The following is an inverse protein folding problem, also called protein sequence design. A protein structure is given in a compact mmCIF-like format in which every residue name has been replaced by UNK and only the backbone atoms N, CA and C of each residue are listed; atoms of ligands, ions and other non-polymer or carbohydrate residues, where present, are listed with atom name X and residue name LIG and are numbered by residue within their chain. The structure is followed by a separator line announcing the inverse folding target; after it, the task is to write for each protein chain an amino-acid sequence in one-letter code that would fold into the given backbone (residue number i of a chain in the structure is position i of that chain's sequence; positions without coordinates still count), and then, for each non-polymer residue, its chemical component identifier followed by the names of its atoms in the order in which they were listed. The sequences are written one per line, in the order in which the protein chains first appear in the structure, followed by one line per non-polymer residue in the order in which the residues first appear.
data_IF_307155477197
#
_entry.id   IF_307155477197
#
_cell.length_a   1.000
_cell.length_b   1.000
_cell.length_c   1.000
_cell.angle_alpha   90.00
_cell.angle_beta   90.00
_cell.angle_gamma   90.00
#
_symmetry.space_group_name_H-M   'P 1'
#
loop_
_entity.id
_entity.type
_entity.pdbx_description
1 polymer ?
#
# COMPACT_ATOMS: atom_id res chain seq x y z
N UNK A 1 -15.72 -21.05 -20.80
CA UNK A 1 -14.90 -19.79 -19.90
C UNK A 1 -14.80 -20.08 -18.04
N UNK A 2 -14.21 -19.94 -17.15
CA UNK A 2 -14.35 -19.96 -15.62
C UNK A 2 -15.19 -20.09 -15.07
N UNK A 3 -15.83 -20.59 -14.60
CA UNK A 3 -16.75 -20.82 -13.92
C UNK A 3 -17.24 -19.15 -12.50
N UNK A 4 -16.13 -18.82 -11.90
CA UNK A 4 -16.22 -18.08 -11.16
C UNK A 4 -14.34 -17.33 -11.01
N UNK A 5 -14.49 -15.82 -10.64
CA UNK A 5 -13.40 -15.25 -10.40
C UNK A 5 -13.12 -15.01 -8.87
N UNK A 6 -12.31 -15.62 -8.47
CA UNK A 6 -11.98 -15.41 -7.04
C UNK A 6 -10.83 -14.66 -7.11
N UNK A 7 -10.97 -12.94 -6.18
CA UNK A 7 -10.73 -11.43 -5.96
C UNK A 7 -9.69 -11.47 -4.68
N UNK A 8 -8.45 -11.26 -5.21
CA UNK A 8 -7.44 -10.86 -3.95
C UNK A 8 -7.41 -9.72 -3.41
N UNK A 9 -7.59 -9.44 -2.27
CA UNK A 9 -6.99 -8.00 -1.86
C UNK A 9 -6.13 -7.31 -2.69
N UNK A 10 -5.00 -7.38 -2.85
CA UNK A 10 -4.40 -6.59 -3.77
C UNK A 10 -4.71 -5.98 -5.05
N UNK A 11 -5.25 -6.82 -5.41
CA UNK A 11 -6.09 -6.57 -7.06
C UNK A 11 -7.20 -5.53 -6.89
N UNK A 12 -8.18 -5.65 -5.63
CA UNK A 12 -9.48 -4.55 -5.30
C UNK A 12 -8.71 -3.52 -5.13
N UNK A 13 -8.02 -3.35 -4.39
CA UNK A 13 -7.08 -1.77 -4.23
C UNK A 13 -6.34 -1.52 -5.49
N UNK A 14 -6.35 -2.35 -6.33
CA UNK A 14 -5.21 -1.76 -6.88
C UNK A 14 -5.93 -1.68 -8.32
N UNK A 15 -6.84 -2.28 -8.68
CA UNK A 15 -8.32 -2.35 -9.41
C UNK A 15 -9.79 -2.40 -8.99
N UNK A 16 -10.34 -1.24 -8.49
CA UNK A 16 -11.37 -1.49 -7.87
C UNK A 16 -12.55 -1.33 -8.88
N UNK A 17 -12.37 -1.28 -9.89
CA UNK A 17 -13.50 -1.41 -11.60
C UNK A 17 -13.77 -2.50 -11.59
N UNK A 18 -13.31 -3.51 -11.53
CA UNK A 18 -13.36 -5.07 -11.30
C UNK A 18 -14.72 -5.32 -10.78
N UNK A 19 -15.00 -5.11 -9.96
CA UNK A 19 -16.39 -5.51 -9.52
C UNK A 19 -17.51 -4.31 -10.37
N UNK A 20 -17.66 -3.47 -11.37
CA UNK A 20 -18.05 -3.13 -12.27
C UNK A 20 -18.85 -4.66 -13.20
N UNK A 21 -18.06 -4.83 -13.15
CA UNK A 21 -18.39 -6.15 -14.38
C UNK A 21 -18.88 -7.43 -13.63
N UNK A 22 -19.20 -7.39 -11.99
CA UNK A 22 -20.06 -8.67 -11.28
C UNK A 22 -21.25 -8.79 -11.93
N UNK A 23 -22.25 -8.27 -12.54
CA UNK A 23 -23.46 -8.69 -13.65
C UNK A 23 -23.38 -9.79 -14.73
N UNK A 24 -21.53 -9.44 -15.51
CA UNK A 24 -21.70 -10.61 -16.16
C UNK A 24 -20.17 -11.86 -16.03
N UNK A 25 -19.84 -11.56 -14.62
CA UNK A 25 -18.76 -12.21 -14.25
C UNK A 25 -19.22 -12.90 -13.10
N UNK A 26 -19.26 -13.94 -12.63
CA UNK A 26 -19.91 -14.26 -11.17
C UNK A 26 -18.05 -13.93 -10.72
N UNK A 27 -17.94 -13.15 -9.86
CA UNK A 27 -17.22 -13.00 -8.95
C UNK A 27 -17.57 -13.23 -7.65
N UNK A 28 -16.30 -13.49 -7.02
CA UNK A 28 -16.32 -14.22 -5.51
C UNK A 28 -15.14 -13.92 -4.94
N UNK A 29 -15.73 -12.44 -3.84
CA UNK A 29 -15.23 -12.23 -2.84
C UNK A 29 -14.37 -13.06 -1.52
N UNK A 30 -13.66 -13.55 -1.11
CA UNK A 30 -13.17 -14.43 0.24
C UNK A 30 -13.42 -13.70 1.09
N UNK A 31 -14.03 -13.94 2.48
CA UNK A 31 -14.10 -13.71 3.41
C UNK A 31 -12.74 -12.58 4.36
N UNK A 32 -11.77 -13.60 3.97
CA UNK A 32 -10.60 -13.24 4.37
C UNK A 32 -9.99 -12.06 4.13
N UNK A 33 -10.54 -11.63 2.96
CA UNK A 33 -9.77 -10.35 1.87
C UNK A 33 -10.89 -9.39 2.78
N UNK A 34 -12.45 -9.35 3.34
CA UNK A 34 -12.56 -8.20 3.82
C UNK A 34 -12.25 -8.46 5.06
N UNK A 35 -11.59 -9.22 5.48
CA UNK A 35 -11.08 -9.05 7.72
C UNK A 35 -9.92 -8.72 7.45
N UNK A 36 -9.14 -8.57 6.20
CA UNK A 36 -7.78 -8.22 5.82
C UNK A 36 -8.34 -6.69 5.43
N UNK A 37 -9.26 -6.25 4.97
CA UNK A 37 -9.47 -4.96 4.66
C UNK A 37 -9.88 -4.44 5.54
N UNK A 38 -10.77 -4.81 6.72
CA UNK A 38 -10.97 -4.49 8.14
C UNK A 38 -9.91 -4.17 9.13
N UNK A 39 -9.12 -5.35 9.15
CA UNK A 39 -7.79 -4.84 10.24
C UNK A 39 -7.19 -4.20 9.73
N UNK A 40 -6.96 -3.96 8.15
CA UNK A 40 -5.56 -2.83 8.07
C UNK A 40 -5.73 -1.44 8.24
N UNK A 41 -7.50 -1.40 8.64
CA UNK A 41 -8.37 -0.34 8.30
C UNK A 41 -8.94 0.70 9.54
N UNK A 42 -7.74 1.33 10.45
CA UNK A 42 -8.40 2.40 11.20
C UNK A 42 -8.42 4.52 10.75
N UNK A 43 -9.16 4.24 9.03
CA UNK A 43 -9.33 5.16 8.60
C UNK A 43 -10.15 5.04 7.56
N UNK A 44 -10.36 6.36 6.82
CA UNK A 44 -11.55 6.58 5.95
C UNK A 44 -11.10 5.60 4.71
N UNK A 45 -10.36 5.49 4.00
CA UNK A 45 -9.63 4.89 2.93
C UNK A 45 -10.43 3.74 2.71
N UNK A 46 -10.18 2.98 3.86
CA UNK A 46 -10.98 1.47 3.71
C UNK A 46 -12.25 1.39 3.60
N UNK A 47 -13.46 2.19 4.11
CA UNK A 47 -14.63 2.07 4.28
C UNK A 47 -15.15 2.56 2.85
N UNK A 48 -14.15 3.30 2.21
CA UNK A 48 -14.95 3.61 0.46
C UNK A 48 -14.65 2.38 -0.28
N UNK A 49 -13.81 1.17 0.08
CA UNK A 49 -13.50 0.30 -1.00
C UNK A 49 -14.60 -0.51 0.01
N UNK A 50 -15.34 -0.98 1.30
CA UNK A 50 -15.91 -1.75 1.61
C UNK A 50 -17.14 -1.27 0.93
N UNK A 51 -17.50 0.16 1.35
CA UNK A 51 -18.64 0.08 1.06
C UNK A 51 -19.00 -0.05 -0.65
N UNK A 52 -17.92 -0.09 -1.34
CA UNK A 52 -18.06 -0.43 -2.99
C UNK A 52 -18.21 -1.90 -2.88
N UNK A 53 -17.97 -2.73 -1.96
CA UNK A 53 -17.52 -4.54 -1.95
C UNK A 53 -19.34 -4.54 -1.54
N UNK A 54 -19.68 -3.83 -0.61
CA UNK A 54 -21.28 -4.21 -0.46
C UNK A 54 -22.10 -3.29 -1.47
N UNK A 55 -22.19 -2.28 -2.23
CA UNK A 55 -22.66 -1.86 -3.29
C UNK A 55 -23.05 -2.97 -4.40
N UNK A 56 -21.87 -4.23 -4.64
CA UNK A 56 -21.57 -4.87 -5.20
C UNK A 56 -22.01 -6.11 -5.32
N UNK A 57 -22.42 -6.40 -3.85
CA UNK A 57 -23.19 -7.53 -3.86
C UNK A 57 -24.39 -7.70 -4.47
N UNK A 58 -25.35 -6.67 -4.69
CA UNK A 58 -26.94 -6.72 -5.23
C UNK A 58 -26.45 -6.92 -6.32
N UNK A 59 -25.33 -6.62 -7.00
CA UNK A 59 -24.83 -6.76 -8.61
C UNK A 59 -24.38 -7.73 -9.00
N UNK A 60 -24.27 -8.95 -7.85
CA UNK A 60 -24.18 -10.29 -7.87
C UNK A 60 -22.41 -10.76 -7.75
N UNK A 61 -21.57 -10.38 -7.00
CA UNK A 61 -20.70 -10.36 -6.24
C UNK A 61 -21.41 -11.31 -4.57
N UNK A 62 -20.58 -12.45 -5.18
CA UNK A 62 -20.89 -13.37 -3.87
C UNK A 62 -19.56 -13.36 -2.72
N UNK A 63 -19.97 -13.08 -1.07
CA UNK A 63 -18.92 -13.34 -0.75
C UNK A 63 -18.19 -15.02 0.34
N UNK A 64 -17.50 -15.65 0.08
CA UNK A 64 -17.34 -17.08 0.51
C UNK A 64 -16.61 -17.34 1.70
N UNK A 65 -16.30 -18.20 2.11
CA UNK A 65 -15.62 -18.62 3.26
C UNK A 65 -15.24 -19.29 3.01
N UNK A 66 -13.65 -20.05 3.74
CA UNK A 66 -12.36 -20.48 3.77
C UNK A 66 -13.18 -22.00 3.66
N UNK A 67 -13.27 -23.02 3.34
CA UNK A 67 -13.44 -24.27 4.10
C UNK A 67 -12.59 -24.69 5.56
N UNK A 68 -13.43 -25.14 6.43
CA UNK A 68 -12.18 -25.56 7.39
C UNK A 68 -11.45 -26.86 7.55
N UNK A 69 -11.72 -27.86 6.48
CA UNK A 69 -10.52 -28.77 6.03
C UNK A 69 -10.68 -28.91 4.60
N UNK A 70 -10.05 -29.10 3.73
CA UNK A 70 -10.09 -29.71 2.27
C UNK A 70 -9.36 -31.23 2.71
N UNK A 71 -9.88 -31.79 1.76
CA UNK A 71 -9.85 -33.29 1.68
C UNK A 71 -8.59 -33.49 1.47
N UNK A 72 -7.28 -32.79 1.28
CA UNK A 72 -5.80 -32.96 1.00
C UNK A 72 -5.43 -31.40 2.22
N UNK A 73 -5.08 -32.18 3.16
CA UNK A 73 -4.47 -31.09 4.05
C UNK A 73 -2.85 -30.86 3.65
N UNK A 74 -3.24 -30.11 3.03
CA UNK A 74 -1.35 -29.49 2.33
C UNK A 74 -0.77 -28.75 2.22
N UNK A 75 -0.60 -29.09 4.03
CA UNK A 75 0.32 -27.37 4.66
C UNK A 75 1.91 -27.90 4.62
N UNK A 76 2.07 -28.96 4.97
CA UNK A 76 3.28 -29.61 5.29
C UNK A 76 4.31 -30.19 4.45
N UNK A 77 4.46 -30.19 3.28
CA UNK A 77 5.27 -30.48 2.11
C UNK A 77 5.43 -30.13 1.15
N UNK A 78 4.70 -28.73 0.88
CA UNK A 78 4.99 -27.65 -0.38
C UNK A 78 5.59 -26.26 -0.25
N UNK A 79 6.88 -26.40 -0.71
CA UNK A 79 7.78 -24.74 -0.81
C UNK A 79 6.99 -23.75 -1.12
N UNK A 80 5.89 -24.00 -1.88
CA UNK A 80 5.27 -23.06 -1.92
C UNK A 80 4.47 -22.66 -1.36
N UNK A 81 3.34 -23.76 -0.73
CA UNK A 81 2.56 -23.11 0.61
C UNK A 81 3.48 -22.34 1.74
N UNK A 82 4.46 -22.57 1.84
CA UNK A 82 4.84 -21.84 3.10
C UNK A 82 5.40 -20.21 2.69
N UNK A 83 5.29 -20.24 1.63
CA UNK A 83 5.39 -18.34 1.42
C UNK A 83 4.25 -17.90 1.02
N UNK A 84 3.07 -18.15 1.26
CA UNK A 84 1.92 -17.70 1.59
C UNK A 84 1.63 -17.09 2.64
N UNK A 85 0.68 -16.03 2.48
CA UNK A 85 0.26 -15.15 3.86
C UNK A 85 -1.18 -16.33 4.10
N UNK A 86 -1.56 -15.72 5.23
CA UNK A 86 -3.22 -16.14 5.59
C UNK A 86 -4.30 -15.80 5.11
N UNK A 87 -4.15 -14.89 4.21
CA UNK A 87 -5.51 -14.50 3.26
C UNK A 87 -5.32 -15.46 2.29
N UNK A 88 -3.91 -15.24 1.74
CA UNK A 88 -3.46 -16.63 0.34
C UNK A 88 -3.68 -17.83 0.78
N UNK A 89 -3.64 -18.27 1.59
CA UNK A 89 -4.17 -19.55 1.85
C UNK A 89 -5.50 -19.95 1.59
N UNK A 90 -6.69 -18.79 2.22
CA UNK A 90 -7.96 -19.15 2.25
C UNK A 90 -8.10 -18.60 0.91
N UNK A 91 -7.76 -17.56 0.35
CA UNK A 91 -8.04 -17.86 -1.06
C UNK A 91 -7.54 -19.07 -2.10
N UNK A 92 -6.36 -19.82 -1.60
CA UNK A 92 -5.90 -20.97 -2.30
C UNK A 92 -7.03 -22.23 -2.26
N UNK A 93 -7.76 -22.01 -0.73
CA UNK A 93 -8.47 -22.79 -0.37
C UNK A 93 -10.30 -22.87 -0.90
N UNK A 94 -10.41 -21.86 -1.12
CA UNK A 94 -11.64 -21.69 -1.84
C UNK A 94 -11.71 -21.81 -3.65
N UNK A 95 -10.64 -21.60 -3.81
CA UNK A 95 -10.23 -21.95 -5.38
C UNK A 95 -9.87 -23.58 -5.33
N UNK A 96 -9.72 -24.28 -4.70
CA UNK A 96 -9.48 -25.98 -4.62
C UNK A 96 -10.80 -26.44 -4.57
N UNK A 97 -11.40 -25.83 -3.59
CA UNK A 97 -12.66 -26.92 -3.28
C UNK A 97 -13.87 -26.16 -4.24
N UNK A 98 -13.92 -25.01 -5.15
CA UNK A 98 -14.74 -24.92 -6.33
C UNK A 98 -14.21 -25.75 -7.30
N UNK A 99 -12.85 -26.01 -7.60
CA UNK A 99 -12.22 -26.75 -8.26
C UNK A 99 -12.60 -28.33 -8.20
N UNK A 100 -12.46 -28.85 -7.06
CA UNK A 100 -13.21 -29.93 -6.44
C UNK A 100 -14.55 -30.49 -6.96
N UNK A 101 -15.22 -28.86 -6.55
CA UNK A 101 -16.78 -29.07 -6.86
C UNK A 101 -17.05 -29.08 -8.55
N UNK A 102 -16.39 -28.54 -9.08
CA UNK A 102 -17.05 -28.17 -10.42
C UNK A 102 -16.16 -28.69 -11.84
N UNK A 103 -15.27 -29.48 -11.40
CA UNK A 103 -14.38 -30.19 -12.44
C UNK A 103 -13.89 -29.59 -13.43
N UNK A 104 -14.30 -29.82 -14.79
CA UNK A 104 -13.72 -29.13 -15.96
C UNK A 104 -14.03 -27.26 -15.93
N UNK A 105 -14.67 -27.12 -14.69
CA UNK A 105 -15.39 -25.92 -14.95
C UNK A 105 -14.47 -24.90 -14.04
N UNK A 106 -13.46 -24.85 -14.10
CA UNK A 106 -12.58 -24.72 -13.02
C UNK A 106 -12.74 -22.81 -12.48
N UNK A 107 -12.57 -22.52 -11.48
CA UNK A 107 -12.83 -21.09 -10.84
C UNK A 107 -11.12 -21.08 -11.22
N UNK A 108 -10.89 -19.16 -11.46
CA UNK A 108 -9.99 -18.26 -12.03
C UNK A 108 -9.38 -17.23 -10.80
N UNK A 109 -8.44 -17.63 -10.39
CA UNK A 109 -8.10 -16.46 -9.36
C UNK A 109 -7.44 -15.23 -9.78
N UNK A 110 -7.63 -14.30 -9.59
CA UNK A 110 -7.45 -12.86 -9.96
C UNK A 110 -6.83 -12.40 -8.67
N UNK A 111 -5.13 -12.39 -9.25
CA UNK A 111 -4.28 -12.11 -8.10
C UNK A 111 -2.91 -11.39 -8.58
N UNK A 112 -1.80 -10.17 -8.27
CA UNK A 112 -0.67 -9.69 -8.63
C UNK A 112 -0.01 -10.36 -7.82
N UNK A 113 -0.02 -11.37 -7.07
CA UNK A 113 0.93 -12.53 -6.76
C UNK A 113 1.33 -13.72 -6.95
N UNK A 114 2.78 -13.35 -7.38
CA UNK A 114 3.45 -14.27 -8.03
C UNK A 114 3.79 -16.09 -7.13
N UNK A 115 3.58 -15.81 -5.67
CA UNK A 115 3.75 -16.94 -4.97
C UNK A 115 2.38 -17.90 -4.96
N UNK A 116 1.25 -16.89 -4.89
CA UNK A 116 -0.26 -17.67 -4.95
C UNK A 116 -0.63 -17.74 -6.33
N UNK A 117 -0.31 -17.28 -7.38
CA UNK A 117 -0.11 -17.61 -8.98
C UNK A 117 0.28 -19.06 -8.89
N UNK A 118 1.75 -19.36 -8.77
CA UNK A 118 2.53 -20.63 -8.50
C UNK A 118 1.85 -21.45 -8.13
N UNK A 119 1.54 -21.69 -6.80
CA UNK A 119 0.97 -22.34 -5.72
C UNK A 119 -0.06 -22.75 -6.44
N UNK A 120 -1.05 -22.16 -7.28
CA UNK A 120 -2.05 -22.60 -7.89
C UNK A 120 -1.77 -22.72 -9.17
N UNK A 121 -0.96 -22.34 -9.77
CA UNK A 121 -0.98 -23.48 -11.88
C UNK A 121 -0.60 -24.72 -10.99
N UNK A 122 0.71 -24.80 -9.99
CA UNK A 122 0.75 -26.61 -9.48
C UNK A 122 -0.35 -27.49 -9.50
N UNK A 123 -1.16 -27.06 -9.46
CA UNK A 123 -2.62 -27.33 -9.15
C UNK A 123 -3.58 -27.46 -10.24
N UNK A 124 -3.12 -27.24 -11.63
CA UNK A 124 -4.13 -26.63 -12.68
C UNK A 124 -4.81 -26.08 -12.42
N UNK A 125 -5.01 -24.79 -11.36
CA UNK A 125 -6.12 -23.61 -11.49
C UNK A 125 -5.08 -23.00 -12.18
N UNK A 126 -5.89 -21.97 -13.27
CA UNK A 126 -5.74 -20.59 -13.70
C UNK A 126 -5.81 -19.08 -12.67
N UNK A 127 -4.52 -18.88 -12.62
CA UNK A 127 -4.35 -17.63 -12.28
C UNK A 127 -4.15 -16.25 -13.32
N UNK A 128 -5.12 -15.04 -13.19
CA UNK A 128 -4.76 -14.04 -14.18
C UNK A 128 -4.65 -12.83 -13.26
N UNK A 129 -3.77 -11.75 -13.87
CA UNK A 129 -3.60 -10.33 -13.13
C UNK A 129 -5.12 -9.73 -13.11
N UNK A 130 -5.00 -8.57 -12.07
CA UNK A 130 -6.21 -7.51 -12.68
C UNK A 130 -6.20 -6.88 -14.02
N UNK A 131 -5.04 -6.35 -14.09
CA UNK A 131 -5.14 -6.30 -15.65
C UNK A 131 -5.42 -7.23 -16.77
N UNK A 132 -5.40 -8.57 -16.81
CA UNK A 132 -5.26 -9.33 -17.68
C UNK A 132 -7.08 -9.29 -17.78
N UNK A 133 -7.61 -9.54 -16.24
CA UNK A 133 -9.11 -9.42 -16.18
C UNK A 133 -9.48 -8.44 -16.80
N UNK A 134 -9.47 -6.86 -16.77
CA UNK A 134 -10.21 -5.98 -17.03
C UNK A 134 -10.07 -6.13 -19.00
N UNK A 135 -8.62 -6.48 -19.09
CA UNK A 135 -8.64 -6.73 -20.71
C UNK A 135 -9.26 -7.29 -21.36
N UNK A 136 -9.48 -8.80 -20.88
CA UNK A 136 -10.40 -9.70 -20.47
C UNK A 136 -12.12 -9.79 -20.68
N UNK A 137 -11.82 -8.53 -20.22
CA UNK A 137 -13.66 -8.14 -19.74
C UNK A 137 -14.17 -6.52 -20.79
N UNK A 138 -12.75 -6.18 -21.90
CA UNK A 138 -13.77 -4.90 -22.37
C UNK A 138 -14.96 -5.01 -23.19
N UNK A 139 -15.26 -6.57 -23.56
CA UNK A 139 -16.57 -5.91 -24.00
C UNK A 139 -17.55 -6.69 -23.06
N UNK A 140 -17.83 -6.42 -21.93
CA UNK A 140 -18.62 -7.24 -20.57
C UNK A 140 -19.14 -5.50 -20.84
N UNK A 141 -21.03 -5.69 -20.78
CA UNK A 141 -21.93 -4.34 -20.41
C UNK A 141 -21.02 -4.27 -18.43
N UNK A 142 -20.84 -2.97 -18.03
CA UNK A 142 -20.36 -2.47 -16.80
C UNK A 142 -21.71 -1.95 -16.31
N UNK A 143 -21.95 -2.58 -15.00
CA UNK A 143 -22.74 -1.63 -13.95
C UNK A 143 -22.29 -0.17 -13.66
N UNK A 144 -22.36 1.26 -14.45
CA UNK A 144 -22.07 2.50 -14.33
C UNK A 144 -21.91 2.68 -12.87
N UNK A 145 -22.54 2.91 -11.58
CA UNK A 145 -23.49 2.73 -11.09
C UNK A 145 -21.69 2.43 -10.06
N UNK A 146 -21.66 1.19 -10.53
CA UNK A 146 -20.19 0.31 -9.58
C UNK A 146 -18.68 1.40 -10.06
N UNK A 147 -18.93 1.40 -11.29
CA UNK A 147 -17.73 1.88 -12.74
C UNK A 147 -17.28 3.34 -11.60
N UNK A 148 -18.61 4.21 -11.46
CA UNK A 148 -18.71 5.77 -10.97
C UNK A 148 -17.66 5.59 -9.30
N UNK A 149 -18.62 4.77 -8.72
CA UNK A 149 -17.98 4.60 -7.26
C UNK A 149 -16.95 4.15 -7.48
N UNK A 150 -16.53 3.45 -8.10
CA UNK A 150 -14.82 2.65 -8.08
C UNK A 150 -13.99 3.81 -9.07
N UNK A 151 -14.15 4.61 -9.54
CA UNK A 151 -13.34 5.71 -10.14
C UNK A 151 -13.32 6.68 -9.19
N UNK A 152 -14.44 7.07 -7.94
CA UNK A 152 -14.47 8.25 -7.06
C UNK A 152 -13.42 7.82 -6.05
N UNK A 153 -13.49 6.16 -5.77
CA UNK A 153 -12.44 5.59 -5.00
C UNK A 153 -10.86 5.62 -5.42
N UNK A 154 -10.62 5.41 -6.22
CA UNK A 154 -9.43 5.70 -7.47
C UNK A 154 -9.12 7.37 -6.74
N UNK A 155 -9.46 7.85 -7.58
CA UNK A 155 -9.51 9.78 -7.41
C UNK A 155 -8.94 10.13 -6.03
N UNK A 156 -9.43 9.61 -5.35
CA UNK A 156 -9.72 10.37 -3.65
C UNK A 156 -8.20 9.52 -3.03
N UNK A 157 -7.99 8.47 -3.54
CA UNK A 157 -6.48 7.98 -3.16
C UNK A 157 -5.27 8.28 -4.14
N UNK A 158 -5.59 9.06 -5.20
CA UNK A 158 -4.65 9.56 -6.32
C UNK A 158 -4.24 10.71 -5.73
N UNK A 159 -5.87 11.98 -4.51
CA UNK A 159 -5.43 13.09 -4.64
C UNK A 159 -5.08 13.12 -3.01
N UNK A 160 -5.12 11.73 -2.28
CA UNK A 160 -4.65 11.90 -0.89
C UNK A 160 -3.02 11.50 -1.12
N UNK A 161 -2.30 10.62 -1.85
CA UNK A 161 -1.13 10.58 -2.30
C UNK A 161 -0.55 12.05 -2.47
N UNK A 162 -0.62 12.25 -3.95
CA UNK A 162 -0.35 14.07 -4.45
C UNK A 162 -0.61 14.90 -3.22
N UNK A 163 -1.50 15.45 -2.52
CA UNK A 163 -1.75 15.93 -0.95
C UNK A 163 -0.63 15.74 -0.20
N UNK A 164 -0.51 14.64 0.10
CA UNK A 164 0.38 14.22 1.02
C UNK A 164 2.03 14.64 0.91
N UNK A 165 2.36 14.07 -0.33
CA UNK A 165 3.75 13.88 -1.09
C UNK A 165 3.71 15.85 -0.77
N UNK A 166 3.26 16.67 -1.87
CA UNK A 166 2.96 18.24 -2.41
C UNK A 166 3.49 18.82 -0.46
N UNK A 167 2.61 18.76 0.02
CA UNK A 167 2.68 18.80 1.88
C UNK A 167 3.64 18.57 2.47
N UNK A 168 4.29 17.30 1.98
CA UNK A 168 5.57 16.96 2.70
C UNK A 168 6.78 18.12 2.16
N UNK A 169 7.20 17.94 0.78
CA UNK A 169 7.80 18.68 0.06
C UNK A 169 7.57 20.68 0.53
N UNK A 170 6.10 20.83 0.63
CA UNK A 170 6.17 22.28 1.29
C UNK A 170 6.89 22.50 2.63
N UNK A 171 6.58 21.64 3.41
CA UNK A 171 6.99 21.56 4.80
C UNK A 171 8.24 21.80 4.66
N UNK A 172 9.07 20.67 4.18
CA UNK A 172 10.83 21.07 4.16
C UNK A 172 11.06 22.04 3.30
N UNK A 173 10.40 22.55 2.48
CA UNK A 173 10.63 24.34 2.11
C UNK A 173 10.48 25.72 3.04
N UNK A 174 9.54 24.93 3.94
CA UNK A 174 9.06 25.87 5.39
C UNK A 174 10.59 25.85 5.77
N UNK A 175 10.69 23.96 6.64
CA UNK A 175 11.77 23.96 7.64
C UNK A 175 13.36 24.81 6.73
N UNK A 176 13.48 25.03 5.50
CA UNK A 176 14.60 25.27 4.94
C UNK A 176 14.75 26.81 4.94
N UNK A 177 13.92 27.86 4.76
CA UNK A 177 13.69 28.74 5.09
C UNK A 177 13.97 29.33 6.30
N UNK A 178 13.08 28.59 7.33
CA UNK A 178 13.48 28.83 9.01
C UNK A 178 14.86 28.68 9.06
N UNK A 179 15.32 27.72 8.58
CA UNK A 179 17.01 27.31 8.80
C UNK A 179 17.66 28.41 8.51
N UNK A 180 17.43 28.54 7.32
CA UNK A 180 18.14 29.94 6.37
C UNK A 180 18.43 31.10 7.49
N UNK A 181 17.26 31.50 7.92
CA UNK A 181 16.70 32.39 8.60
C UNK A 181 17.26 32.37 10.36
N UNK A 182 17.79 31.38 10.88
CA UNK A 182 17.90 30.80 12.53
C UNK A 182 18.49 31.97 13.14
N UNK A 183 19.26 32.82 12.08
CA UNK A 183 20.19 33.76 13.12
C UNK A 183 19.49 34.99 13.36
N UNK A 184 18.03 35.16 12.65
CA UNK A 184 16.94 36.10 13.13
C UNK A 184 16.33 35.92 14.03
N UNK A 185 15.61 34.46 13.77
CA UNK A 185 14.87 33.92 14.78
C UNK A 185 15.61 34.03 16.58
N UNK A 186 16.43 33.65 17.02
CA UNK A 186 17.48 32.80 17.79
C UNK A 186 17.52 34.39 18.72
N UNK A 187 18.06 35.34 17.89
CA UNK A 187 18.30 36.88 18.24
C UNK A 187 16.67 37.53 18.68
N UNK A 188 15.96 36.69 18.38
CA UNK A 188 14.43 37.39 18.79
C UNK A 188 13.95 36.58 20.14
N UNK A 189 14.32 35.31 20.20
CA UNK A 189 13.76 34.35 20.51
C UNK A 189 14.73 34.38 21.87
N UNK A 190 14.55 34.55 23.48
CA UNK A 190 15.48 34.28 24.25
C UNK A 190 16.02 33.25 24.68
N UNK A 191 16.64 32.38 25.65
CA UNK A 191 17.26 30.88 25.85
C UNK A 191 16.14 30.63 26.67
N UNK A 192 14.94 31.29 27.28
CA UNK A 192 13.53 30.51 27.33
C UNK A 192 12.84 29.78 26.07
N UNK A 193 12.51 30.32 25.72
CA UNK A 193 11.78 30.41 24.39
C UNK A 193 12.26 28.88 23.50
N UNK A 194 13.57 28.93 23.16
CA UNK A 194 14.27 27.79 22.68
C UNK A 194 13.98 26.67 23.41
N UNK A 195 14.42 26.56 24.67
CA UNK A 195 13.98 25.67 26.33
C UNK A 195 12.80 24.79 25.98
N UNK A 196 11.71 25.75 26.14
CA UNK A 196 10.33 25.56 25.85
C UNK A 196 9.76 24.87 24.61
N UNK A 197 10.62 25.79 23.39
CA UNK A 197 9.75 25.46 21.74
C UNK A 197 10.52 24.00 21.41
N UNK A 198 11.64 23.68 21.80
CA UNK A 198 11.96 22.37 21.62
C UNK A 198 11.32 21.55 22.31
N UNK A 199 10.64 21.18 22.72
CA UNK A 199 9.92 20.23 23.19
C UNK A 199 8.40 20.51 22.91
N UNK A 200 7.73 21.48 22.52
CA UNK A 200 6.70 21.75 22.14
C UNK A 200 6.65 21.06 20.38
N UNK A 201 8.04 21.64 19.95
CA UNK A 201 8.07 21.19 18.47
C UNK A 201 8.25 19.75 18.37
N UNK A 202 8.91 19.09 19.37
CA UNK A 202 9.01 17.73 19.60
C UNK A 202 7.57 16.69 19.44
N UNK A 203 6.90 17.61 20.31
CA UNK A 203 5.50 16.99 20.39
C UNK A 203 4.30 16.98 19.00
N UNK A 204 4.52 18.03 18.40
CA UNK A 204 3.83 18.72 17.47
C UNK A 204 4.44 18.02 16.01
N UNK A 205 5.71 17.97 16.01
CA UNK A 205 5.72 17.00 15.40
C UNK A 205 5.59 15.06 15.57
N UNK A 206 5.38 14.52 16.68
CA UNK A 206 4.85 13.44 16.77
C UNK A 206 3.59 13.39 16.74
N UNK A 207 2.64 14.70 16.79
CA UNK A 207 1.00 14.62 16.49
C UNK A 207 1.10 14.48 15.07
N UNK A 208 1.66 15.04 14.06
CA UNK A 208 2.19 15.53 12.92
C UNK A 208 2.72 13.65 12.18
N UNK A 209 3.29 13.10 12.88
CA UNK A 209 3.45 11.65 12.25
C UNK A 209 2.31 10.86 12.05
N UNK A 210 1.86 10.91 13.48
CA UNK A 210 0.40 10.12 13.86
C UNK A 210 -0.40 10.10 12.91
N UNK A 211 -0.80 11.61 12.95
CA UNK A 211 -2.06 11.93 11.67
C UNK A 211 -1.59 11.58 10.11
N UNK A 212 -0.06 12.28 9.86
CA UNK A 212 0.19 12.51 8.64
C UNK A 212 1.06 11.63 8.12
N UNK A 213 1.50 10.47 8.57
CA UNK A 213 2.50 9.53 8.48
C UNK A 213 3.11 9.49 7.04
N UNK A 214 2.61 9.58 6.05
CA UNK A 214 3.40 9.59 4.39
C UNK A 214 3.95 11.10 4.43
N UNK A 215 3.16 12.37 4.41
CA UNK A 215 3.58 13.30 4.35
C UNK A 215 4.44 13.80 5.28
N UNK A 216 5.08 13.25 6.35
CA UNK A 216 5.65 13.04 7.41
C UNK A 216 6.83 12.47 7.09
N UNK A 217 6.93 11.23 6.50
CA UNK A 217 7.86 10.34 5.76
C UNK A 217 8.54 11.25 4.60
N UNK A 218 7.88 11.99 3.85
CA UNK A 218 8.49 12.70 2.58
C UNK A 218 9.06 13.97 3.28
N UNK A 219 8.39 14.43 4.13
CA UNK A 219 9.41 15.26 4.80
C UNK A 219 10.69 15.38 5.27
N UNK A 220 10.96 13.69 6.13
CA UNK A 220 11.87 14.02 6.88
C UNK A 220 12.76 13.53 5.43
N UNK A 221 12.17 12.35 4.49
CA UNK A 221 13.16 12.24 3.24
C UNK A 221 13.65 13.32 2.55
N UNK A 222 12.90 14.20 2.86
CA UNK A 222 13.62 15.95 1.76
C UNK A 222 14.40 16.49 3.01
N UNK A 223 13.94 16.72 4.36
CA UNK A 223 15.14 17.15 5.20
C UNK A 223 16.49 16.23 5.41
N UNK A 224 15.99 14.93 5.15
CA UNK A 224 17.76 14.49 5.36
C UNK A 224 18.38 14.57 3.53
N UNK A 225 17.79 14.70 2.91
CA UNK A 225 18.19 15.30 1.34
C UNK A 225 19.14 16.64 1.62
N UNK A 226 18.26 17.62 2.25
CA UNK A 226 18.89 18.87 2.13
C UNK A 226 19.94 18.99 3.40
N UNK A 227 20.17 18.27 4.26
CA UNK A 227 20.89 18.27 5.37
C UNK A 227 22.37 18.06 4.93
N UNK A 228 22.54 16.92 3.96
CA UNK A 228 23.59 16.23 3.31
C UNK A 228 23.72 17.20 2.12
N UNK A 229 22.93 17.71 1.24
CA UNK A 229 22.79 18.54 0.33
C UNK A 229 24.17 19.56 0.76
N UNK A 230 23.87 20.46 2.48
CA UNK A 230 24.62 21.53 2.65
C UNK A 230 25.60 20.94 2.70
N UNK A 231 26.04 20.14 3.41
CA UNK A 231 27.83 19.70 3.57
C UNK A 231 28.58 19.91 2.04
N UNK A 232 28.23 19.49 0.88
CA UNK A 232 28.93 19.32 0.23
C UNK A 232 28.77 20.77 -1.22
N UNK A 233 27.77 21.70 -0.84
CA UNK A 233 27.43 23.04 -1.36
C UNK A 233 27.83 24.40 -0.55
N UNK A 234 28.31 25.07 -1.13
CA UNK A 234 28.77 25.32 -2.24
C UNK A 234 29.94 24.77 -2.88
N UNK A 235 31.06 24.77 -1.86
CA UNK A 235 32.24 24.64 -1.91
C UNK A 235 32.68 23.20 -1.65
N UNK A 236 32.67 22.11 -2.61
CA UNK A 236 32.97 20.56 -2.25
C UNK A 236 34.29 20.74 -2.50
N UNK A 237 34.46 20.09 -0.93
CA UNK A 237 36.26 19.70 -0.68
C UNK A 237 36.19 18.06 0.13
N UNK A 238 36.51 17.30 -0.42
CA UNK A 238 37.01 15.97 0.52
C UNK A 238 37.98 16.10 1.66
N UNK A 239 38.71 16.93 1.33
CA UNK A 239 39.89 17.44 2.30
C UNK A 239 39.26 18.13 3.29
N UNK A 240 38.45 18.83 3.47
CA UNK A 240 37.49 20.02 3.98
C UNK A 240 36.66 18.82 5.04
N UNK A 241 36.43 17.79 4.75
CA UNK A 241 35.87 16.83 5.45
C UNK A 241 35.65 16.57 7.01
N UNK A 242 35.74 17.32 7.68
CA UNK A 242 35.81 16.97 9.32
C UNK A 242 34.63 16.14 10.08
N UNK A 243 35.02 16.07 11.22
CA UNK A 243 34.37 15.14 11.92
C UNK A 243 32.79 15.45 12.09
N UNK A 244 32.54 16.78 12.11
CA UNK A 244 31.12 17.52 11.86
C UNK A 244 30.52 16.84 10.79
N UNK A 245 31.20 17.29 9.66
CA UNK A 245 30.39 17.24 8.50
C UNK A 245 30.25 15.65 8.23
N UNK A 246 31.18 14.99 8.89
CA UNK A 246 30.30 13.21 8.58
C UNK A 246 29.53 12.96 9.51
N UNK A 247 29.35 13.70 10.16
CA UNK A 247 27.99 13.42 11.40
C UNK A 247 27.26 13.64 10.75
N UNK A 248 26.94 15.02 9.99
CA UNK A 248 25.91 15.58 9.59
C UNK A 248 25.73 14.99 8.48
N UNK A 249 26.60 14.10 7.65
CA UNK A 249 26.01 13.67 6.63
C UNK A 249 25.13 12.09 6.89
N UNK A 250 25.99 11.26 7.70
CA UNK A 250 25.02 9.90 8.63
C UNK A 250 23.79 10.57 9.19
N UNK A 251 23.28 11.41 9.70
CA UNK A 251 22.49 12.27 10.59
C UNK A 251 21.46 12.47 9.19
N UNK A 252 22.14 13.01 8.05
CA UNK A 252 20.93 13.28 6.93
C UNK A 252 20.50 11.65 6.50
N UNK A 253 21.75 10.87 6.08
CA UNK A 253 21.28 9.65 5.51
C UNK A 253 20.44 8.94 6.73
N UNK A 254 20.37 8.90 8.33
CA UNK A 254 19.68 8.35 8.80
C UNK A 254 17.94 9.01 9.10
N UNK A 255 17.74 9.95 9.23
CA UNK A 255 16.57 11.08 9.03
C UNK A 255 15.96 10.22 7.72
N UNK A 256 16.63 10.27 6.18
CA UNK A 256 16.23 9.48 4.88
C UNK A 256 15.45 8.20 5.25
N UNK A 257 16.57 7.60 5.73
CA UNK A 257 16.15 5.76 5.99
C UNK A 257 14.82 5.77 6.64
N UNK A 258 15.04 6.69 8.07
CA UNK A 258 13.52 6.87 8.59
C UNK A 258 12.17 7.61 7.98
N UNK A 259 12.45 8.40 7.14
CA UNK A 259 11.50 9.12 6.33
C UNK A 259 10.85 7.97 5.31
N UNK A 260 11.57 6.81 4.67
CA UNK A 260 11.75 6.01 3.61
C UNK A 260 10.39 5.24 4.52
N UNK A 261 10.85 4.58 5.31
CA UNK A 261 10.18 3.68 6.62
C UNK A 261 8.95 4.37 6.89
N UNK A 262 8.60 5.76 7.02
CA UNK A 262 7.26 6.10 7.64
C UNK A 262 6.22 6.08 5.85
N UNK A 263 7.43 6.60 5.11
CA UNK A 263 6.27 6.71 3.47
C UNK A 263 6.32 5.15 3.04
N UNK A 264 6.72 3.82 3.51
CA UNK A 264 6.32 3.01 3.59
C UNK A 264 5.12 1.99 4.09
N UNK A 265 5.12 2.51 5.39
CA UNK A 265 4.24 2.43 6.29
C UNK A 265 2.71 3.58 6.11
N UNK A 266 3.01 4.86 4.97
CA UNK A 266 2.02 5.22 5.06
C UNK A 266 1.83 5.17 3.27
N UNK A 267 2.46 4.16 3.07
CA UNK A 267 1.45 3.43 1.27
C UNK A 267 0.60 2.06 1.40
N UNK A 268 0.63 1.48 2.98
CA UNK A 268 0.29 0.37 2.97
C UNK A 268 -1.51 0.79 2.89
N UNK A 269 -1.75 -0.19 2.23
CA UNK A 269 -3.34 0.04 1.81
C UNK A 269 -4.08 0.55 0.57
N UNK A 270 -3.07 1.42 -0.02
CA UNK A 270 -2.55 2.26 -1.48
C UNK A 270 -2.42 1.58 -2.30
N UNK A 271 -3.08 2.10 -3.82
CA UNK A 271 -2.22 1.83 -5.04
C UNK A 271 -0.82 1.31 -4.79
N UNK A 272 -0.15 2.74 -4.04
CA UNK A 272 1.47 2.23 -4.11
C UNK A 272 2.11 0.87 -3.25
N UNK A 273 1.08 0.29 -2.44
CA UNK A 273 1.90 -0.40 -1.70
C UNK A 273 2.52 -1.61 -2.45
N UNK A 274 1.94 -2.38 -3.73
CA UNK A 274 2.93 -3.17 -4.89
C UNK A 274 3.81 -2.73 -5.38
N UNK A 275 3.81 -1.47 -5.61
CA UNK A 275 4.83 -0.74 -6.48
C UNK A 275 6.00 -0.93 -4.63
N UNK A 276 5.63 -0.42 -3.78
CA UNK A 276 7.06 -0.49 -3.07
C UNK A 276 7.07 -1.56 -2.20
N UNK A 277 6.58 -2.74 -2.40
CA UNK A 277 6.89 -4.18 -2.34
C UNK A 277 8.01 -4.66 -3.14
N UNK A 278 7.54 -4.00 -4.37
CA UNK A 278 8.54 -5.01 -5.44
C UNK A 278 9.75 -4.42 -5.40
N UNK A 279 9.69 -2.71 -4.85
CA UNK A 279 11.05 -1.96 -4.81
C UNK A 279 11.58 -2.75 -3.39
N UNK A 280 11.32 -2.02 -2.59
CA UNK A 280 11.80 -2.76 -1.42
C UNK A 280 11.70 -3.73 -0.37
N UNK A 281 10.89 -4.88 -1.31
CA UNK A 281 10.18 -6.04 -0.68
C UNK A 281 10.54 -7.47 -1.18
N UNK A 282 11.32 -7.20 -2.31
CA UNK A 282 11.85 -8.14 -3.13
C UNK A 282 13.29 -8.64 -2.55
N UNK A 283 12.67 -9.83 -0.90
CA UNK A 283 13.08 -10.72 -0.20
C UNK A 283 12.55 -10.65 0.92
N UNK A 284 11.82 -11.26 1.23
CA UNK A 284 11.49 -11.94 2.57
C UNK A 284 11.13 -13.24 1.91
N UNK A 285 11.97 -14.70 2.11
CA UNK A 285 12.51 -15.74 1.51
C UNK A 285 11.15 -16.61 1.79
#
# INVERSE_FOLDING_TARGET
MPSRYIIDTSVLLQHPQILSRAGNRKIVIPRAVMEELSHRGKGSKWADIAELVNSSISSGVKIADAPAKLKNDLIQSDRNAQRLSGADFDIARIAIAYAEQQGADAPCVVTNDKSLAYFLSSRNIKSITGTEFIGESKGDSLNKDIEDKAEKVVSSQKRYLITSFALGALASAAGNIIYSNINLLVSTITVWGTMIGLPALGLALFWYRENFRLSYGSFEFCVGVIMSYYVFFPTFSYSGLGVTEGIQVLGGLYVMVRGLDNIGKGVIGTRLEALWAKLFSAKNA
#
